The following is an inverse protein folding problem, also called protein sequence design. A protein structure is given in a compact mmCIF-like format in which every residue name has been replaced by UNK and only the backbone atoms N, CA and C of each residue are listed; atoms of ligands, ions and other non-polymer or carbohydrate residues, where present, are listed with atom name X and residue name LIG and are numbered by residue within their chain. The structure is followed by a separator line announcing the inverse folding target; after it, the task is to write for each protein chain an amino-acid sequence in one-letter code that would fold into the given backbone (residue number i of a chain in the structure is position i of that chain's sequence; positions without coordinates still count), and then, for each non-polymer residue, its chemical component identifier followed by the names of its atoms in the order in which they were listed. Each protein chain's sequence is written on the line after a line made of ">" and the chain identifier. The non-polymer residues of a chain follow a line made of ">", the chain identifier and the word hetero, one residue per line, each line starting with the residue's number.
data_IF_735119000721
#
_entry.id   IF_735119000721
#
_cell.length_a   1.000
_cell.length_b   1.000
_cell.length_c   1.000
_cell.angle_alpha   90.00
_cell.angle_beta   90.00
_cell.angle_gamma   90.00
#
_symmetry.space_group_name_H-M   'P 1'
#
loop_
_entity.id
_entity.type
_entity.pdbx_description
1 polymer ?
#
# COMPACT_ATOMS: atom_id res chain seq x y z
N UNK A 1 -34.50 49.87 32.68
CA UNK A 1 -34.27 48.94 31.68
C UNK A 1 -34.01 47.31 31.64
N UNK A 2 -35.06 46.50 30.93
CA UNK A 2 -33.92 45.23 30.62
C UNK A 2 -34.70 44.23 31.99
N UNK A 3 -35.23 43.15 31.87
CA UNK A 3 -35.35 41.70 32.71
C UNK A 3 -34.34 40.79 31.81
N UNK A 4 -33.74 39.77 32.55
CA UNK A 4 -33.85 38.38 32.02
C UNK A 4 -33.68 36.90 33.00
N UNK A 5 -34.57 36.43 33.27
CA UNK A 5 -34.34 35.12 33.67
C UNK A 5 -33.31 34.34 33.04
N UNK A 6 -32.95 33.12 33.20
CA UNK A 6 -32.13 32.27 32.66
C UNK A 6 -31.92 30.68 33.48
N UNK A 7 -33.02 30.33 33.61
CA UNK A 7 -32.39 28.60 33.82
C UNK A 7 -31.79 27.89 32.95
N UNK A 8 -30.95 27.25 33.27
CA UNK A 8 -30.98 25.44 32.56
C UNK A 8 -29.46 25.07 33.64
N UNK A 9 -29.59 23.97 34.12
CA UNK A 9 -29.49 22.03 33.55
C UNK A 9 -28.33 21.84 33.90
N UNK A 10 -28.38 21.20 34.79
CA UNK A 10 -27.25 19.87 35.28
C UNK A 10 -27.50 19.16 34.07
N UNK A 11 -26.09 18.82 32.92
CA UNK A 11 -26.09 17.26 32.59
C UNK A 11 -24.74 16.24 32.87
N UNK A 12 -25.66 15.77 33.70
CA UNK A 12 -24.30 14.52 33.94
C UNK A 12 -24.63 13.93 32.52
N UNK A 13 -23.48 13.28 32.26
CA UNK A 13 -23.34 11.64 31.41
C UNK A 13 -22.16 10.91 31.91
N UNK A 14 -23.09 9.64 32.43
CA UNK A 14 -22.14 8.66 32.78
C UNK A 14 -22.48 7.86 31.81
N UNK A 15 -21.27 7.02 31.29
CA UNK A 15 -21.37 5.70 30.14
C UNK A 15 -19.94 5.86 29.81
N UNK A 16 -19.22 4.54 29.20
CA UNK A 16 -18.96 3.37 29.71
C UNK A 16 -18.13 2.66 28.73
N UNK A 17 -17.15 1.93 29.42
CA UNK A 17 -16.71 0.61 29.02
C UNK A 17 -16.03 0.70 27.60
N UNK A 18 -14.39 0.08 27.42
CA UNK A 18 -14.24 -0.83 26.39
C UNK A 18 -12.28 -1.13 26.83
N UNK A 19 -11.55 -1.92 28.02
CA UNK A 19 -11.54 -2.95 27.48
C UNK A 19 -10.93 -3.65 26.27
N UNK A 20 -9.78 -3.45 26.61
CA UNK A 20 -8.70 -4.58 25.17
C UNK A 20 -8.01 -3.87 24.03
N UNK A 21 -6.40 -4.09 24.18
CA UNK A 21 -5.71 -3.38 23.59
C UNK A 21 -4.25 -3.22 24.00
N UNK A 22 -3.09 -4.76 24.23
CA UNK A 22 -2.14 -3.96 24.30
C UNK A 22 -1.54 -4.23 22.32
N UNK A 23 -1.55 -2.98 22.85
CA UNK A 23 -0.83 -2.05 20.75
C UNK A 23 0.61 -1.91 21.48
N UNK A 24 1.67 -2.64 21.43
CA UNK A 24 3.14 -2.92 21.48
C UNK A 24 3.31 -1.67 20.27
N UNK A 25 4.18 0.06 21.02
CA UNK A 25 4.78 0.38 20.09
C UNK A 25 5.39 -0.70 19.06
N UNK A 26 5.21 -0.92 18.18
CA UNK A 26 5.95 -1.46 16.87
C UNK A 26 6.53 -0.37 16.82
N UNK A 27 7.77 0.25 16.68
CA UNK A 27 8.68 1.07 16.34
C UNK A 27 8.60 1.10 14.54
N UNK A 28 7.44 2.28 14.19
CA UNK A 28 7.58 2.44 12.89
C UNK A 28 8.48 2.68 12.55
N UNK A 29 8.71 1.62 11.61
CA UNK A 29 9.60 1.95 10.34
C UNK A 29 9.04 3.18 9.39
N UNK A 30 9.58 3.28 8.58
CA UNK A 30 9.34 4.42 7.60
C UNK A 30 7.68 3.78 6.43
N UNK A 31 6.66 4.38 6.77
CA UNK A 31 5.57 3.89 6.05
C UNK A 31 5.39 4.20 4.66
N UNK A 32 4.99 2.62 4.41
CA UNK A 32 4.74 2.62 3.02
C UNK A 32 3.41 4.06 2.18
N UNK A 33 3.76 4.67 1.54
CA UNK A 33 2.69 4.86 0.94
C UNK A 33 1.35 4.25 1.24
N UNK A 34 0.26 5.04 1.55
CA UNK A 34 -0.98 4.40 1.32
C UNK A 34 -1.52 4.53 -0.47
N UNK A 35 -1.73 2.98 -1.22
CA UNK A 35 -2.13 2.99 -2.64
C UNK A 35 -3.74 2.72 -1.89
N UNK A 36 -4.62 3.80 -2.55
CA UNK A 36 -6.17 3.46 -2.42
C UNK A 36 -6.88 3.05 -3.59
N UNK A 37 -7.03 2.00 -3.83
CA UNK A 37 -7.77 1.12 -5.30
C UNK A 37 -8.98 0.42 -4.57
N UNK A 38 -9.99 1.03 -4.43
CA UNK A 38 -11.50 0.34 -3.94
C UNK A 38 -11.36 -0.72 -4.34
N UNK A 39 -11.89 -1.21 -4.19
CA UNK A 39 -11.71 -3.18 -4.57
C UNK A 39 -10.80 -3.91 -5.54
N UNK A 40 -9.22 -3.43 -5.33
CA UNK A 40 -7.87 -3.98 -5.86
C UNK A 40 -8.33 -5.68 -4.97
N UNK A 41 -8.10 -6.22 -5.77
CA UNK A 41 -7.93 -7.97 -5.60
C UNK A 41 -6.58 -8.64 -5.50
N UNK A 42 -5.15 -7.37 -5.42
CA UNK A 42 -4.45 -7.86 -4.55
C UNK A 42 -3.09 -6.37 -4.25
N UNK A 43 -2.68 -6.52 -3.34
CA UNK A 43 -1.33 -5.28 -3.04
C UNK A 43 -0.10 -5.88 -2.57
N UNK A 44 0.77 -5.12 -2.12
CA UNK A 44 2.22 -5.23 -2.38
C UNK A 44 3.19 -3.93 -1.77
N UNK A 45 4.10 -4.46 -1.08
CA UNK A 45 4.84 -2.98 -1.03
C UNK A 45 5.98 -3.56 -1.24
N UNK A 46 7.43 -2.31 -1.87
CA UNK A 46 8.52 -3.22 -1.37
C UNK A 46 9.74 -1.61 -1.64
N UNK A 47 11.14 -1.97 -1.12
CA UNK A 47 11.55 -0.66 -1.03
C UNK A 47 12.51 -0.19 -2.53
N UNK A 48 12.34 0.78 -3.19
CA UNK A 48 12.39 0.76 -4.90
C UNK A 48 14.02 0.30 -4.99
N UNK A 49 14.53 -0.77 -4.77
CA UNK A 49 15.48 -1.61 -5.18
C UNK A 49 17.01 -1.14 -4.44
N UNK A 50 17.12 0.24 -4.42
CA UNK A 50 18.21 0.54 -3.85
C UNK A 50 19.33 0.12 -4.64
N UNK A 51 20.57 -0.12 -3.36
CA UNK A 51 22.03 -0.79 -4.10
C UNK A 51 21.63 -2.52 -4.30
N UNK A 52 20.24 -3.12 -4.03
CA UNK A 52 20.11 -4.56 -4.01
C UNK A 52 19.53 -4.97 -4.95
N UNK A 53 20.14 -6.05 -5.63
CA UNK A 53 19.95 -6.56 -6.86
C UNK A 53 18.20 -7.64 -7.02
N UNK A 54 18.07 -7.43 -5.50
CA UNK A 54 16.46 -8.03 -5.53
C UNK A 54 16.34 -7.77 -3.69
N UNK A 55 14.69 -8.13 -3.49
CA UNK A 55 14.22 -7.94 -2.46
C UNK A 55 13.27 -8.85 -1.92
N UNK A 56 12.91 -9.31 -0.88
CA UNK A 56 11.82 -10.20 -0.51
C UNK A 56 10.62 -9.06 -0.29
N UNK A 57 9.62 -9.62 -0.73
CA UNK A 57 8.18 -8.41 -0.97
C UNK A 57 7.01 -9.56 -0.44
N UNK A 58 5.99 -9.10 -0.08
CA UNK A 58 4.55 -10.05 -0.23
C UNK A 58 3.87 -9.06 -0.80
N UNK A 59 2.84 -9.66 -1.62
CA UNK A 59 2.04 -9.92 -2.39
C UNK A 59 0.74 -10.70 -1.55
N UNK A 60 -0.47 -9.82 -1.19
CA UNK A 60 -1.83 -10.12 -0.63
C UNK A 60 -2.71 -10.05 -1.53
N UNK A 61 -3.31 -11.24 -2.26
CA UNK A 61 -4.56 -11.16 -3.35
C UNK A 61 -5.65 -11.87 -2.01
N UNK A 62 -6.50 -11.68 -1.99
CA UNK A 62 -7.82 -11.71 -1.40
C UNK A 62 -7.78 -12.15 -0.39
N UNK A 63 -6.82 -11.13 0.34
CA UNK A 63 -6.84 -11.58 2.21
C UNK A 63 -5.65 -12.92 2.44
N UNK A 64 -5.40 -13.61 1.14
CA UNK A 64 -3.71 -14.44 1.13
C UNK A 64 -2.32 -13.82 0.86
N UNK A 65 -1.79 -13.93 2.19
CA UNK A 65 -0.62 -13.75 1.89
C UNK A 65 0.73 -14.13 0.87
N UNK A 66 1.47 -14.25 -0.07
CA UNK A 66 2.60 -14.85 -0.57
C UNK A 66 3.94 -14.17 -0.47
N UNK A 67 4.66 -14.32 -0.28
CA UNK A 67 5.97 -14.23 -0.61
C UNK A 67 6.66 -14.29 -1.67
N UNK A 68 7.37 -13.12 -2.40
CA UNK A 68 8.00 -13.18 -3.69
C UNK A 68 9.49 -12.68 -3.54
N UNK A 69 10.22 -12.94 -4.24
CA UNK A 69 11.81 -11.99 -4.42
C UNK A 69 11.11 -11.22 -5.91
N UNK A 70 11.36 -10.04 -5.67
CA UNK A 70 11.22 -8.88 -6.76
C UNK A 70 12.25 -8.78 -7.47
N UNK A 71 12.80 -8.87 -8.36
CA UNK A 71 13.87 -8.67 -9.33
C UNK A 71 13.62 -7.83 -10.21
N UNK A 72 14.35 -6.38 -10.04
CA UNK A 72 14.47 -4.96 -11.00
C UNK A 72 14.73 -5.63 -12.69
N UNK A 73 13.75 -4.96 -13.62
CA UNK A 73 14.19 -5.32 -15.11
C UNK A 73 14.56 -4.06 -15.46
N UNK A 74 14.02 -2.84 -15.54
CA UNK A 74 14.42 -1.64 -15.17
C UNK A 74 13.73 -0.47 -14.20
N UNK A 75 14.21 0.04 -13.74
CA UNK A 75 13.67 1.02 -12.34
C UNK A 75 14.19 2.50 -12.42
N UNK A 76 13.90 3.71 -12.64
CA UNK A 76 13.97 4.90 -12.80
C UNK A 76 14.42 5.38 -11.31
N UNK A 77 13.70 4.91 -10.43
CA UNK A 77 14.03 5.19 -9.21
C UNK A 77 14.56 4.35 -8.28
N UNK A 78 15.36 4.78 -7.93
CA UNK A 78 16.13 4.37 -6.82
C UNK A 78 15.97 4.77 -5.37
N UNK A 79 15.82 3.55 -4.03
CA UNK A 79 15.50 4.23 -2.75
C UNK A 79 14.26 4.67 -2.37
N UNK A 80 13.12 4.88 -3.01
CA UNK A 80 12.00 5.42 -2.60
C UNK A 80 11.34 4.13 -2.02
N UNK A 81 10.34 4.34 -0.88
CA UNK A 81 9.16 3.14 -0.64
C UNK A 81 8.15 3.37 -1.50
N UNK A 82 7.72 2.04 -2.15
CA UNK A 82 6.74 2.18 -3.06
C UNK A 82 5.26 0.97 -2.67
N UNK A 83 4.54 1.38 -2.95
CA UNK A 83 3.10 0.56 -3.00
C UNK A 83 2.23 0.40 -3.76
N UNK A 84 1.98 -0.72 -4.23
CA UNK A 84 1.21 -1.04 -5.87
C UNK A 84 0.00 -1.87 -5.56
N UNK A 85 -0.76 -2.35 -6.45
CA UNK A 85 -2.14 -2.65 -6.05
C UNK A 85 -2.36 -3.00 -7.68
N UNK A 86 -2.84 -4.63 -7.68
CA UNK A 86 -3.26 -5.20 -8.93
C UNK A 86 -5.25 -5.41 -9.06
N UNK A 87 -6.01 -4.33 -9.86
CA UNK A 87 -7.14 -3.95 -9.27
C UNK A 87 -7.98 -5.53 -9.76
N UNK A 88 -7.33 -6.31 -10.57
CA UNK A 88 -8.31 -7.66 -10.99
C UNK A 88 -7.62 -8.78 -10.51
N UNK A 89 -8.55 -9.93 -10.43
CA UNK A 89 -7.79 -11.22 -9.95
C UNK A 89 -7.36 -12.19 -11.05
N UNK A 90 -7.18 -11.49 -12.61
CA UNK A 90 -7.48 -12.36 -13.85
C UNK A 90 -6.02 -12.45 -13.80
N UNK A 91 -5.35 -12.89 -15.03
CA UNK A 91 -3.94 -13.07 -15.31
C UNK A 91 -3.31 -12.30 -15.92
N UNK A 92 -4.14 -11.61 -16.42
CA UNK A 92 -3.13 -10.07 -16.59
C UNK A 92 -4.29 -8.43 -16.45
N UNK A 93 -4.17 -7.72 -16.03
CA UNK A 93 -4.36 -6.67 -15.46
C UNK A 93 -3.97 -5.17 -15.38
N UNK A 94 -4.42 -4.34 -14.55
CA UNK A 94 -4.12 -2.61 -14.61
C UNK A 94 -4.10 -3.37 -12.79
N UNK A 95 -3.18 -1.67 -12.71
CA UNK A 95 -3.15 -1.58 -11.38
C UNK A 95 -2.47 0.14 -11.07
N UNK A 96 -2.18 0.12 -10.04
CA UNK A 96 -1.82 1.83 -9.39
C UNK A 96 -0.51 1.49 -9.24
N UNK A 97 0.74 2.30 -8.75
CA UNK A 97 1.50 2.40 -7.70
C UNK A 97 1.97 4.04 -7.33
N UNK A 98 2.48 3.65 -6.54
CA UNK A 98 2.61 4.76 -6.08
C UNK A 98 3.89 4.58 -4.77
N UNK A 99 4.62 5.91 -5.07
CA UNK A 99 6.07 5.93 -3.96
C UNK A 99 6.37 7.22 -2.87
N UNK A 100 6.97 7.20 -1.85
CA UNK A 100 7.54 7.24 -1.06
C UNK A 100 7.64 9.45 -1.28
N UNK A 101 8.10 9.56 -2.54
CA UNK A 101 8.66 10.40 -3.01
C UNK A 101 7.33 11.38 -3.94
N UNK A 102 6.17 11.09 -3.68
CA UNK A 102 4.89 11.56 -4.02
C UNK A 102 4.65 10.90 -5.35
N UNK A 103 5.61 10.07 -6.37
CA UNK A 103 5.06 9.73 -7.63
C UNK A 103 4.14 8.31 -7.91
N UNK A 104 3.79 8.50 -8.16
CA UNK A 104 2.00 7.36 -8.90
C UNK A 104 1.71 7.46 -10.41
N UNK A 105 1.22 6.50 -10.88
CA UNK A 105 0.93 5.84 -11.78
C UNK A 105 -0.04 5.04 -12.18
N UNK A 106 -0.33 4.38 -13.33
CA UNK A 106 -0.80 3.32 -13.81
C UNK A 106 0.54 2.14 -13.86
N UNK A 107 0.05 0.81 -13.55
CA UNK A 107 0.82 -0.13 -13.97
C UNK A 107 -0.10 -1.38 -14.67
N UNK A 108 1.01 -2.10 -15.26
CA UNK A 108 0.03 -3.67 -15.84
C UNK A 108 1.18 -4.61 -14.94
N UNK A 109 0.16 -5.34 -14.93
CA UNK A 109 0.99 -6.89 -14.50
C UNK A 109 0.43 -8.44 -15.26
N UNK A 110 1.61 -8.72 -15.62
CA UNK A 110 1.23 -10.35 -16.17
C UNK A 110 1.60 -11.52 -14.92
N UNK A 111 0.61 -12.54 -14.52
CA UNK A 111 0.53 -13.51 -13.00
C UNK A 111 0.08 -14.46 -14.13
N UNK A 112 0.42 -14.72 -15.74
CA UNK A 112 0.02 -15.86 -16.32
C UNK A 112 0.74 -17.25 -15.59
N UNK A 113 2.04 -16.98 -15.62
CA UNK A 113 2.80 -17.55 -14.80
C UNK A 113 2.91 -17.15 -13.00
N UNK A 114 2.49 -17.79 -12.25
CA UNK A 114 1.58 -16.80 -11.04
C UNK A 114 3.41 -17.37 -9.87
N UNK A 115 4.01 -18.21 -10.27
CA UNK A 115 5.42 -17.67 -9.81
C UNK A 115 6.49 -17.03 -10.77
N UNK A 116 5.89 -16.37 -11.83
CA UNK A 116 6.55 -15.12 -12.12
C UNK A 116 6.69 -14.20 -13.00
N UNK A 117 5.43 -13.08 -12.01
CA UNK A 117 4.95 -12.38 -12.17
C UNK A 117 5.65 -10.76 -12.36
N UNK A 118 5.55 -10.49 -13.77
CA UNK A 118 5.97 -9.35 -14.74
C UNK A 118 5.29 -8.09 -14.11
N UNK A 119 5.76 -7.08 -13.85
CA UNK A 119 5.01 -5.96 -13.57
C UNK A 119 5.63 -4.82 -14.09
N UNK A 120 4.67 -3.78 -14.65
CA UNK A 120 4.98 -2.72 -15.30
C UNK A 120 4.29 -1.00 -15.29
N UNK A 121 5.33 -0.59 -14.33
CA UNK A 121 4.56 0.77 -13.81
C UNK A 121 4.94 1.86 -15.04
N UNK A 122 4.24 3.20 -15.05
CA UNK A 122 5.11 4.46 -15.91
C UNK A 122 4.33 5.62 -14.63
N UNK A 123 5.37 5.84 -14.25
CA UNK A 123 4.76 7.26 -13.24
C UNK A 123 4.34 8.62 -13.80
N UNK A 124 3.75 9.50 -13.03
CA UNK A 124 3.61 10.29 -14.06
C UNK A 124 4.65 11.68 -14.13
N UNK A 125 6.10 11.60 -13.63
CA UNK A 125 6.60 12.04 -14.23
C UNK A 125 7.64 11.38 -15.30
N UNK A 126 6.75 10.31 -16.24
CA UNK A 126 6.98 9.40 -17.80
C UNK A 126 8.10 8.25 -17.11
N UNK A 127 8.62 8.07 -16.19
CA UNK A 127 9.73 7.09 -16.00
C UNK A 127 8.70 5.94 -15.66
N UNK A 128 9.31 4.73 -16.28
CA UNK A 128 8.94 3.41 -16.24
C UNK A 128 9.85 3.07 -14.90
N UNK A 129 9.00 1.87 -13.93
CA UNK A 129 9.58 0.71 -12.91
C UNK A 129 9.20 -0.51 -13.51
N UNK A 130 9.89 -1.37 -14.34
CA UNK A 130 9.39 -2.73 -14.11
C UNK A 130 10.41 -3.57 -13.64
N UNK A 131 9.57 -4.46 -13.06
CA UNK A 131 10.35 -5.86 -12.21
C UNK A 131 9.60 -6.98 -12.45
N UNK A 132 10.33 -7.70 -11.89
CA UNK A 132 9.57 -9.28 -11.61
C UNK A 132 9.33 -10.01 -10.54
N UNK A 133 8.42 -10.18 -9.84
CA UNK A 133 8.07 -11.18 -8.60
C UNK A 133 8.38 -12.59 -8.77
N UNK A 134 9.57 -13.44 -8.31
CA UNK A 134 10.06 -14.54 -8.44
C UNK A 134 8.84 -15.56 -7.01
N UNK A 135 8.58 -16.27 -7.38
CA UNK A 135 8.59 -17.11 -6.13
C UNK A 135 9.79 -18.22 -6.06
N UNK A 136 10.33 -18.55 -4.29
CA UNK A 136 11.77 -18.63 -4.39
C UNK A 136 11.11 -19.96 -2.99
#
# INVERSE_FOLDING_TARGET
>A
MARNSGAAWLIAIAAAVLLSGCGSPEKAGPAYPKVSSEGAACSGNFRAFGEAASQAVSLTCTGIERQYVAYPDSIAHRYSLCSYTFDTAGSTGGGTMTCSNGKSGPLTYDMTDPANIKVAATLDDGRAMNFTLRQE
#
